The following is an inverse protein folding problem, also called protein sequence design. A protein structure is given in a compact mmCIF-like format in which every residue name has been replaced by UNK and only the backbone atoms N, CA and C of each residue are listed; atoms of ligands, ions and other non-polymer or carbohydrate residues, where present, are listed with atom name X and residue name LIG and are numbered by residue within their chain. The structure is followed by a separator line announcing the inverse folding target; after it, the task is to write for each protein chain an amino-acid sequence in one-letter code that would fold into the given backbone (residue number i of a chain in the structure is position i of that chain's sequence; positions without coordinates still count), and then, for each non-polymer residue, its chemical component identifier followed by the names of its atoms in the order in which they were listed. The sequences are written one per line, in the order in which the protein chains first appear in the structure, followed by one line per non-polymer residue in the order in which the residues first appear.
data_IF_113509679054
#
_entry.id   IF_113509679054
#
_cell.length_a   1.000
_cell.length_b   1.000
_cell.length_c   1.000
_cell.angle_alpha   90.00
_cell.angle_beta   90.00
_cell.angle_gamma   90.00
#
_symmetry.space_group_name_H-M   'P 1'
#
loop_
_entity.id
_entity.type
_entity.pdbx_description
1 polymer ?
#
# COMPACT_ATOMS: atom_id res chain seq x y z
N UNK A 1 -10.50 -0.35 5.76
CA UNK A 1 -10.64 0.06 4.41
C UNK A 1 -10.05 1.40 4.44
N UNK A 2 -10.04 2.17 2.95
CA UNK A 2 -9.46 3.26 2.72
C UNK A 2 -10.05 4.13 3.52
N UNK A 3 -9.27 5.52 4.23
CA UNK A 3 -10.25 6.41 4.08
C UNK A 3 -10.63 7.83 3.43
N UNK A 4 -9.79 7.83 2.44
CA UNK A 4 -10.67 8.44 1.16
C UNK A 4 -12.34 8.30 1.06
N UNK A 5 -12.70 8.95 0.64
CA UNK A 5 -14.43 9.02 0.00
C UNK A 5 -14.05 8.69 -1.80
N UNK A 6 -15.37 7.96 -2.19
CA UNK A 6 -15.00 7.18 -3.52
C UNK A 6 -14.98 8.51 -4.56
N UNK A 7 -15.18 9.78 -3.85
CA UNK A 7 -15.04 11.14 -4.96
C UNK A 7 -13.49 11.27 -4.84
N UNK A 8 -12.76 11.18 -3.81
CA UNK A 8 -11.59 11.80 -3.69
C UNK A 8 -10.48 10.76 -4.16
N UNK A 9 -10.99 9.39 -4.38
CA UNK A 9 -10.41 8.38 -4.89
C UNK A 9 -10.53 8.20 -6.12
N UNK A 10 -11.45 8.68 -7.09
CA UNK A 10 -11.88 8.55 -8.04
C UNK A 10 -12.45 7.10 -8.58
N UNK A 11 -13.31 6.32 -7.67
CA UNK A 11 -14.87 5.39 -7.42
C UNK A 11 -14.33 4.08 -6.81
N UNK A 12 -15.27 3.80 -6.44
CA UNK A 12 -15.17 2.60 -5.62
C UNK A 12 -13.97 1.48 -5.84
N UNK A 13 -13.79 0.87 -7.09
CA UNK A 13 -12.47 0.46 -7.37
C UNK A 13 -11.37 0.54 -6.79
N UNK A 14 -11.17 2.25 -7.00
CA UNK A 14 -9.74 2.86 -6.62
C UNK A 14 -9.72 2.32 -4.98
N UNK A 15 -10.73 2.55 -4.42
CA UNK A 15 -10.80 2.31 -2.68
C UNK A 15 -10.34 0.66 -2.54
N UNK A 16 -11.38 -0.56 -2.93
CA UNK A 16 -11.10 -1.58 -2.96
C UNK A 16 -9.46 -1.74 -3.49
N UNK A 17 -8.85 -0.97 -4.73
CA UNK A 17 -7.41 -1.29 -4.76
C UNK A 17 -6.90 -1.34 -3.66
N UNK A 18 -6.90 -0.02 -3.07
CA UNK A 18 -6.19 0.35 -1.61
C UNK A 18 -6.24 -0.70 -0.47
N UNK A 19 -7.66 -0.94 -0.83
CA UNK A 19 -7.51 -2.52 0.44
C UNK A 19 -7.09 -3.55 0.08
N UNK A 20 -6.72 -3.31 -1.14
CA UNK A 20 -6.46 -5.11 -2.18
C UNK A 20 -4.37 -4.85 -1.54
N UNK A 21 -3.98 -3.45 -1.98
CA UNK A 21 -2.60 -3.38 -1.50
C UNK A 21 -2.42 -3.09 -0.29
N UNK A 22 -3.05 -3.54 1.04
CA UNK A 22 -3.29 -3.10 2.75
C UNK A 22 -3.29 -4.90 2.76
N UNK A 23 -3.69 -5.89 1.91
CA UNK A 23 -3.89 -6.91 2.32
C UNK A 23 -2.36 -7.81 1.84
N UNK A 24 -2.44 -6.85 0.55
CA UNK A 24 -1.12 -7.44 0.11
C UNK A 24 0.64 -7.31 0.77
N UNK A 25 0.72 -6.28 0.89
CA UNK A 25 1.77 -5.49 1.99
C UNK A 25 1.44 -6.62 3.49
N UNK A 26 0.13 -7.33 3.31
CA UNK A 26 0.57 -7.91 5.22
C UNK A 26 -0.39 -6.81 6.24
N UNK A 27 -1.06 -5.73 6.02
CA UNK A 27 -1.20 -4.74 6.98
C UNK A 27 -2.00 -4.93 7.58
N UNK A 28 -3.41 -5.01 6.63
CA UNK A 28 -4.82 -5.03 7.56
C UNK A 28 -4.84 -6.34 7.93
N UNK A 29 -4.43 -7.17 7.95
CA UNK A 29 -4.88 -8.46 8.91
C UNK A 29 -3.81 -8.41 10.26
N UNK A 30 -3.12 -7.21 10.44
CA UNK A 30 -2.33 -7.20 11.60
C UNK A 30 -3.62 -6.87 12.96
N UNK A 31 -3.38 -7.86 13.79
CA UNK A 31 -4.23 -7.62 14.78
C UNK A 31 -4.16 -6.91 15.92
N UNK A 32 -4.53 -6.04 16.73
CA UNK A 32 -4.97 -4.75 17.14
C UNK A 32 -3.96 -3.45 16.32
N UNK A 33 -3.89 -3.60 15.19
CA UNK A 33 -3.52 -2.37 14.32
C UNK A 33 -4.83 -1.55 14.08
N UNK A 34 -4.97 -0.18 13.82
CA UNK A 34 -5.75 0.43 12.85
C UNK A 34 -5.88 0.09 11.80
N UNK A 35 -5.99 -0.77 11.16
CA UNK A 35 -6.44 -1.41 9.76
C UNK A 35 -5.21 -1.31 9.19
N UNK A 36 -4.07 -1.41 9.37
CA UNK A 36 -2.83 -1.54 8.83
C UNK A 36 -2.38 -0.09 8.83
N UNK A 37 -2.91 0.95 9.00
CA UNK A 37 -2.65 2.36 9.19
C UNK A 37 -0.92 2.63 10.37
N UNK A 38 -0.98 1.70 11.03
CA UNK A 38 -0.07 2.12 12.04
C UNK A 38 0.62 0.98 12.29
N UNK A 39 1.12 0.02 10.86
CA UNK A 39 1.76 -1.12 11.37
C UNK A 39 3.27 -0.43 10.78
N UNK A 40 4.50 -0.63 11.31
CA UNK A 40 5.56 -0.88 10.90
C UNK A 40 6.24 -2.25 9.97
N UNK A 41 7.32 -2.36 9.22
CA UNK A 41 7.85 -3.02 8.92
C UNK A 41 8.32 -4.18 9.71
N UNK A 42 7.70 -5.35 9.72
CA UNK A 42 7.73 -6.36 10.73
C UNK A 42 6.56 -6.25 11.61
N UNK A 43 5.22 -5.85 10.77
CA UNK A 43 4.71 -6.16 12.08
C UNK A 43 4.26 -5.72 13.11
N UNK A 44 5.19 -4.94 14.16
CA UNK A 44 5.24 -4.19 14.70
C UNK A 44 3.94 -2.65 14.33
N UNK A 45 3.94 -2.30 16.04
CA UNK A 45 2.67 -0.76 15.24
C UNK A 45 3.43 -0.14 16.03
N UNK A 46 2.92 1.67 15.45
CA UNK A 46 3.52 2.72 16.14
C UNK A 46 2.57 3.42 16.96
N UNK A 47 2.71 4.49 17.20
CA UNK A 47 1.53 5.13 18.20
C UNK A 47 1.87 6.85 17.83
N UNK A 48 0.73 7.26 17.34
CA UNK A 48 0.23 8.55 16.47
C UNK A 48 0.80 9.18 15.27
N UNK A 49 -0.12 10.18 14.53
CA UNK A 49 0.20 9.96 13.27
C UNK A 49 1.02 11.68 12.90
N UNK A 50 1.49 11.84 13.86
CA UNK A 50 2.03 13.22 13.90
C UNK A 50 3.12 13.39 12.86
N UNK A 51 4.03 12.39 12.23
CA UNK A 51 4.79 12.56 11.04
C UNK A 51 5.12 10.58 10.86
N UNK A 52 5.97 10.19 9.93
CA UNK A 52 6.19 8.98 9.34
C UNK A 52 6.64 8.55 10.64
N UNK A 53 7.05 7.07 11.07
CA UNK A 53 7.23 6.86 12.27
C UNK A 53 9.42 6.95 11.82
N UNK A 54 9.48 6.39 10.68
CA UNK A 54 10.96 6.15 10.28
C UNK A 54 11.84 5.54 11.11
N UNK A 55 11.45 4.67 11.89
CA UNK A 55 12.44 3.34 11.76
C UNK A 55 13.00 2.85 11.51
N UNK A 56 14.39 2.28 11.44
CA UNK A 56 14.99 1.91 10.30
C UNK A 56 14.96 0.30 11.31
N UNK A 57 14.14 -0.99 10.70
CA UNK A 57 14.14 -2.01 11.27
C UNK A 57 14.42 -3.03 10.08
N UNK A 58 15.53 -4.32 10.97
CA UNK A 58 15.85 -5.27 10.42
C UNK A 58 15.24 -6.55 10.94
N UNK A 59 15.27 -7.16 9.43
CA UNK A 59 14.16 -8.78 9.32
C UNK A 59 15.17 -9.75 8.82
N UNK A 60 15.01 -10.63 8.53
CA UNK A 60 15.76 -11.66 7.70
C UNK A 60 14.47 -12.22 6.60
N UNK A 61 14.24 -12.05 5.58
CA UNK A 61 14.04 -12.01 4.01
C UNK A 61 14.70 -13.20 3.39
N UNK A 62 14.45 -14.54 3.00
CA UNK A 62 15.17 -15.48 2.49
C UNK A 62 16.99 -15.96 3.20
N UNK A 63 16.55 -15.80 4.71
CA UNK A 63 18.00 -16.07 5.29
C UNK A 63 18.69 -14.55 4.82
N UNK A 64 18.94 -13.50 4.81
CA UNK A 64 19.02 -12.38 4.44
C UNK A 64 18.62 -11.41 5.22
N UNK A 65 19.49 -10.45 6.10
CA UNK A 65 18.88 -9.60 6.59
C UNK A 65 18.85 -8.49 5.54
N UNK A 66 17.61 -8.03 5.99
CA UNK A 66 17.21 -6.46 5.10
C UNK A 66 16.52 -5.37 6.16
N UNK A 67 17.04 -4.31 5.78
CA UNK A 67 16.66 -3.13 6.78
C UNK A 67 15.67 -2.05 5.88
N UNK A 68 14.44 -2.11 6.07
CA UNK A 68 13.87 -1.08 5.99
C UNK A 68 13.35 -0.11 6.56
N UNK A 69 12.53 0.79 6.16
CA UNK A 69 11.67 1.89 7.38
C UNK A 69 10.26 2.19 6.54
N UNK A 70 9.50 1.05 6.06
CA UNK A 70 8.32 1.11 5.44
C UNK A 70 7.80 0.79 6.93
N UNK A 71 6.47 1.56 6.72
CA UNK A 71 5.20 2.05 7.67
C UNK A 71 4.37 2.19 6.64
N UNK A 72 3.12 1.81 7.52
CA UNK A 72 1.64 1.92 7.36
C UNK A 72 1.30 1.62 6.30
N UNK A 73 -0.44 1.47 6.27
CA UNK A 73 -0.95 0.82 5.42
C UNK A 73 -0.53 0.19 4.08
N UNK A 74 0.66 1.07 3.65
CA UNK A 74 1.31 0.94 1.93
C UNK A 74 2.40 0.62 1.80
N UNK A 75 3.32 0.44 3.49
CA UNK A 75 4.31 0.63 3.52
C UNK A 75 5.63 1.12 3.03
N UNK A 76 5.38 2.75 3.49
CA UNK A 76 5.83 3.64 2.13
C UNK A 76 7.32 3.67 3.25
N UNK A 77 8.03 3.74 2.71
CA UNK A 77 9.72 4.24 2.82
C UNK A 77 9.50 5.60 3.54
N UNK A 78 10.23 6.06 4.63
CA UNK A 78 10.33 7.36 4.96
C UNK A 78 11.11 8.41 4.03
N UNK A 79 11.92 8.30 3.30
CA UNK A 79 12.81 8.60 1.92
C UNK A 79 11.41 9.29 1.00
N UNK A 80 10.61 8.93 0.82
CA UNK A 80 9.22 8.97 -0.11
C UNK A 80 8.06 9.29 0.58
N UNK A 81 8.25 9.15 1.91
CA UNK A 81 6.84 10.02 2.57
C UNK A 81 7.33 11.55 2.35
N UNK A 82 8.75 11.67 2.35
CA UNK A 82 8.97 13.13 3.04
C UNK A 82 9.09 13.90 1.53
N UNK A 83 9.30 13.31 0.49
CA UNK A 83 9.01 13.68 -1.11
C UNK A 83 7.55 14.44 -1.57
N UNK A 84 6.75 13.23 -1.03
CA UNK A 84 5.65 13.11 -1.25
C UNK A 84 4.17 14.38 -0.22
N UNK A 85 5.18 14.33 1.04
CA UNK A 85 4.41 15.26 1.72
C UNK A 85 4.64 16.75 1.30
N UNK A 86 5.75 17.16 0.81
CA UNK A 86 6.69 17.99 -0.04
C UNK A 86 4.90 18.47 -1.06
N UNK A 87 5.23 17.41 -2.19
CA UNK A 87 4.86 17.92 -3.34
C UNK A 87 3.12 17.52 -3.50
N UNK A 88 2.75 16.78 -2.53
CA UNK A 88 1.34 17.26 -2.18
C UNK A 88 0.56 18.00 -1.22
N UNK A 89 1.69 19.22 -0.52
CA UNK A 89 1.04 19.59 0.26
C UNK A 89 0.63 19.01 1.57
N UNK A 90 1.29 18.16 1.86
CA UNK A 90 -0.22 16.90 2.91
C UNK A 90 0.41 18.08 4.07
N UNK A 91 -0.53 18.07 5.12
CA UNK A 91 -1.10 18.60 6.60
C UNK A 91 -1.18 17.71 7.57
N UNK A 92 -1.22 17.74 8.50
CA UNK A 92 -1.56 16.50 9.84
C UNK A 92 -0.66 15.89 9.74
N UNK A 93 0.39 15.56 9.07
CA UNK A 93 1.35 14.13 9.39
C UNK A 93 0.75 12.99 8.56
N UNK A 94 1.14 11.76 8.97
CA UNK A 94 1.17 10.18 8.36
C UNK A 94 -0.09 9.48 8.32
N UNK A 95 -1.49 10.77 8.74
CA UNK A 95 -2.98 10.47 9.03
C UNK A 95 -3.35 9.00 8.06
N UNK A 96 -3.92 8.26 8.28
CA UNK A 96 -4.66 7.55 7.59
C UNK A 96 -5.00 7.85 5.67
N UNK A 97 -5.48 9.04 5.65
CA UNK A 97 -5.94 9.51 4.61
C UNK A 97 -4.60 10.27 3.95
N UNK A 98 -3.83 10.70 5.04
CA UNK A 98 -2.71 11.27 3.57
C UNK A 98 -1.68 9.82 3.39
N UNK A 99 -2.02 8.38 4.09
CA UNK A 99 -1.27 7.32 3.28
C UNK A 99 -2.33 7.24 2.49
N UNK A 100 -3.56 7.22 2.16
CA UNK A 100 -4.31 6.91 1.35
C UNK A 100 -3.88 7.65 0.00
N UNK A 101 -3.94 9.15 -0.13
CA UNK A 101 -3.19 10.04 -1.10
C UNK A 101 -1.59 9.66 -1.58
N UNK A 102 -1.10 9.43 -0.74
CA UNK A 102 0.31 9.20 -1.51
C UNK A 102 0.35 7.59 -1.72
N UNK A 103 -0.69 6.76 -1.63
CA UNK A 103 -0.90 5.12 -2.07
C UNK A 103 -1.25 5.97 -3.84
N UNK A 104 -2.45 6.66 -3.68
CA UNK A 104 -3.26 7.14 -5.06
C UNK A 104 -2.55 7.94 -5.93
N UNK A 105 -1.34 8.49 -5.54
CA UNK A 105 -0.47 9.16 -6.35
C UNK A 105 0.37 8.49 -6.77
N UNK A 106 0.76 7.45 -6.13
CA UNK A 106 1.64 6.24 -6.77
C UNK A 106 1.16 5.81 -7.90
N UNK A 107 -0.08 4.73 -7.57
CA UNK A 107 -1.05 4.43 -8.41
C UNK A 107 -1.19 5.33 -9.95
N UNK A 108 -1.68 7.09 -9.79
CA UNK A 108 -1.64 7.31 -11.12
C UNK A 108 -0.39 7.50 -11.51
N UNK A 109 0.86 7.60 -11.06
CA UNK A 109 2.36 7.82 -11.14
C UNK A 109 2.65 6.41 -12.39
N UNK A 110 2.29 5.46 -11.90
CA UNK A 110 2.38 4.14 -12.46
C UNK A 110 1.34 3.89 -13.70
N UNK A 111 0.56 4.78 -14.04
CA UNK A 111 -0.05 4.68 -15.07
C UNK A 111 -0.95 3.65 -14.48
N UNK A 112 -1.78 3.07 -13.39
CA UNK A 112 -2.53 1.90 -13.00
C UNK A 112 -4.10 2.67 -12.97
N UNK A 113 -4.48 3.52 -12.67
CA UNK A 113 -5.82 4.11 -12.26
C UNK A 113 -6.68 4.06 -13.63
N UNK A 114 -6.78 4.08 -14.47
CA UNK A 114 -7.48 3.99 -15.59
C UNK A 114 -7.82 2.05 -15.52
N UNK A 115 -6.83 1.74 -15.63
CA UNK A 115 -7.09 0.10 -15.21
C UNK A 115 -7.82 -0.34 -14.53
N UNK A 116 -8.02 0.24 -13.45
CA UNK A 116 -8.34 -0.18 -12.10
C UNK A 116 -9.46 0.16 -11.85
N UNK A 117 -10.17 1.26 -12.64
CA UNK A 117 -11.55 1.83 -13.07
C UNK A 117 -12.36 0.93 -13.75
N UNK A 118 -11.12 0.44 -15.25
CA UNK A 118 -12.48 -0.08 -15.87
C UNK A 118 -12.33 -1.73 -15.60
N UNK A 119 -11.75 -2.41 -14.11
CA UNK A 119 -11.41 -3.82 -13.31
C UNK A 119 -10.73 -4.33 -13.74
N UNK A 120 -9.40 -4.09 -15.00
CA UNK A 120 -8.07 -4.54 -15.53
C UNK A 120 -7.29 -4.64 -13.89
N UNK A 121 -7.48 -5.14 -13.37
CA UNK A 121 -6.53 -5.56 -11.73
C UNK A 121 -5.03 -6.08 -12.11
N UNK A 122 -5.46 -7.03 -13.08
CA UNK A 122 -4.10 -7.97 -13.45
C UNK A 122 -2.84 -6.85 -13.91
N UNK A 123 -3.42 -6.09 -14.96
CA UNK A 123 -2.82 -4.79 -15.46
C UNK A 123 -2.08 -4.07 -14.67
N UNK A 124 -3.01 -3.27 -13.71
CA UNK A 124 -2.95 -2.62 -12.48
C UNK A 124 -2.02 -2.85 -11.27
N UNK A 125 -2.22 -4.48 -10.88
CA UNK A 125 -1.18 -4.91 -10.18
C UNK A 125 0.74 -4.91 -10.97
N UNK A 126 0.09 -5.36 -11.76
CA UNK A 126 1.68 -5.29 -13.35
C UNK A 126 2.42 -3.74 -12.84
N UNK A 127 1.39 -2.97 -13.00
CA UNK A 127 2.12 -1.62 -13.42
C UNK A 127 2.59 -1.57 -12.01
N UNK A 128 2.11 -1.66 -11.11
CA UNK A 128 2.72 -1.40 -9.46
C UNK A 128 3.34 -1.99 -8.93
N UNK A 129 3.78 -3.39 -9.61
CA UNK A 129 4.34 -3.95 -8.93
C UNK A 129 5.95 -4.19 -8.14
N UNK A 130 6.77 -2.84 -8.96
CA UNK A 130 7.68 -1.74 -8.55
C UNK A 130 7.76 -1.05 -7.35
N UNK A 131 6.33 -0.78 -7.26
CA UNK A 131 6.35 -0.04 -5.86
C UNK A 131 5.90 -0.63 -4.16
N UNK A 132 5.38 -1.75 -4.90
CA UNK A 132 4.89 -2.70 -3.72
C UNK A 132 5.55 -4.03 -3.61
N UNK A 133 6.16 -4.32 -2.95
CA UNK A 133 7.08 -5.73 -2.73
C UNK A 133 6.47 -7.04 -2.65
N UNK A 134 5.39 -7.13 -2.36
CA UNK A 134 3.89 -8.20 -2.21
C UNK A 134 3.46 -8.49 -3.61
N UNK A 135 3.38 -7.35 -4.30
CA UNK A 135 3.08 -7.25 -5.48
C UNK A 135 4.20 -8.35 -6.72
N UNK A 136 3.36 -9.33 -7.72
CA UNK A 136 4.41 -10.59 -8.69
C UNK A 136 4.81 -9.46 -9.99
N UNK A 137 5.65 -9.66 -10.46
CA UNK A 137 6.55 -9.02 -11.54
C UNK A 137 7.76 -7.88 -11.07
N UNK A 138 8.21 -8.32 -9.52
CA UNK A 138 9.65 -7.42 -9.33
C UNK A 138 10.32 -8.15 -9.12
N UNK A 139 11.71 -7.30 -9.21
CA UNK A 139 13.05 -8.20 -8.68
C UNK A 139 13.73 -8.11 -7.52
N UNK A 140 12.91 -7.83 -6.31
CA UNK A 140 13.24 -7.21 -4.82
C UNK A 140 13.48 -8.70 -4.59
N UNK A 141 13.30 -10.02 -4.50
CA UNK A 141 13.35 -11.54 -4.21
C UNK A 141 12.80 -11.02 -2.92
N UNK A 142 11.56 -11.13 -2.24
CA UNK A 142 11.20 -10.84 -1.42
C UNK A 142 9.83 -11.86 -1.15
N UNK A 143 9.86 -12.57 -2.26
CA UNK A 143 8.34 -13.90 -2.35
C UNK A 143 6.48 -13.19 -2.40
N UNK A 144 7.10 -12.54 -3.07
CA UNK A 144 5.70 -11.73 -3.66
C UNK A 144 4.90 -12.43 -3.83
N UNK A 145 3.34 -12.40 -3.51
CA UNK A 145 1.72 -13.31 -3.37
C UNK A 145 2.06 -12.90 -4.98
N UNK A 146 0.98 -14.66 -5.53
CA UNK A 146 0.86 -15.37 -6.72
C UNK A 146 -0.63 -13.91 -6.60
N UNK A 147 -0.72 -13.75 -7.95
CA UNK A 147 -1.82 -12.94 -9.04
C UNK A 147 -2.74 -13.65 -8.63
N UNK A 148 -3.34 -14.81 -8.58
CA UNK A 148 -4.21 -15.68 -8.45
C UNK A 148 -4.86 -15.06 -7.05
N UNK A 149 -4.12 -15.17 -5.80
CA UNK A 149 -4.29 -14.88 -4.47
C UNK A 149 -4.64 -13.48 -4.78
N UNK A 150 -4.10 -12.63 -5.14
CA UNK A 150 -4.77 -11.40 -4.84
C UNK A 150 -5.73 -10.96 -6.32
N UNK A 151 -6.49 -11.81 -7.21
CA UNK A 151 -7.69 -11.59 -7.89
C UNK A 151 -8.85 -12.14 -6.76
N UNK A 152 -8.44 -13.71 -6.53
CA UNK A 152 -9.72 -13.89 -5.53
C UNK A 152 -9.94 -13.03 -4.49
N UNK A 153 -8.77 -12.15 -4.06
CA UNK A 153 -8.95 -11.36 -2.67
C UNK A 153 -9.88 -10.02 -3.03
N UNK A 154 -9.13 -9.71 -4.83
CA UNK A 154 -9.99 -8.38 -5.36
C UNK A 154 -11.44 -8.77 -5.04
N UNK A 155 -11.73 -10.46 -5.49
CA UNK A 155 -13.81 -10.83 -5.82
C UNK A 155 -14.06 -10.50 -4.70
N UNK A 156 -13.11 -11.02 -3.17
CA UNK A 156 -13.82 -10.68 -1.87
C UNK A 156 -14.03 -9.12 -1.52
N UNK A 157 -13.67 -8.55 -2.16
CA UNK A 157 -13.39 -6.71 -1.47
C UNK A 157 -14.44 -6.49 -2.32
N UNK A 158 -15.49 -7.08 -3.32
CA UNK A 158 -16.41 -6.98 -4.14
C UNK A 158 -15.76 -6.18 -5.37
N UNK A 159 -14.83 -6.24 -5.74
CA UNK A 159 -14.28 -6.18 -7.22
C UNK A 159 -14.93 -6.40 -8.17
N UNK A 160 -15.24 -6.08 -9.20
CA UNK A 160 -15.65 -6.71 -10.75
C UNK A 160 -14.28 -7.49 -11.48
N UNK A 161 -13.91 -7.94 -12.33
CA UNK A 161 -13.24 -7.87 -12.97
C UNK A 161 -13.56 -7.81 -14.39
N UNK A 162 -13.15 -7.06 -15.35
CA UNK A 162 -13.12 -6.94 -16.86
C UNK A 162 -12.46 -7.78 -17.53
#
# INVERSE_FOLDING_TARGET
MARLTEAQAGGANVLRFLDLIAFSEGTSTVKGSDDGYNVLYGGGLFTGYQDHPRQKLTFPINGKPVTSTAAGRYQLLARYWDAYRMSLRLQGGFTPENQDRVALQQIRERRALDDIKSGRIADAIAKCSNIWASFPGNTYGQNPHRLDKLLAQWEKLGGVLS
#
